data_IF_518780058543
#
_entry.id   IF_518780058543
#
_cell.length_a   1.000
_cell.length_b   1.000
_cell.length_c   1.000
_cell.angle_alpha   90.00
_cell.angle_beta   90.00
_cell.angle_gamma   90.00
#
_symmetry.space_group_name_H-M   'P 1'
#
loop_
_entity.id
_entity.type
_entity.pdbx_description
1 polymer ?
#
# COMPACT_ATOMS: atom_id res chain seq x y z
N UNK A 1 14.64 17.26 -3.09
CA UNK A 1 13.44 16.87 -2.55
C UNK A 1 12.76 16.00 -3.81
N UNK A 2 13.32 15.56 -5.40
CA UNK A 2 13.07 14.77 -6.19
C UNK A 2 12.88 13.75 -6.02
N UNK A 3 14.49 12.91 -5.03
CA UNK A 3 14.70 12.26 -4.67
C UNK A 3 13.77 11.06 -3.69
N UNK A 4 13.02 12.24 -2.72
CA UNK A 4 12.32 11.53 -1.71
C UNK A 4 10.95 11.39 -2.10
N UNK A 5 10.53 12.18 -3.44
CA UNK A 5 9.27 11.88 -3.81
C UNK A 5 9.61 10.09 -4.69
N UNK A 6 10.99 9.84 -5.27
CA UNK A 6 10.84 9.02 -5.87
C UNK A 6 10.78 7.66 -5.49
N UNK A 7 11.21 7.71 -4.19
CA UNK A 7 11.41 7.02 -3.04
C UNK A 7 9.76 6.46 -2.30
N UNK A 8 9.08 7.50 -2.37
CA UNK A 8 7.91 7.51 -2.06
C UNK A 8 6.90 6.59 -2.56
N UNK A 9 7.01 6.75 -4.51
CA UNK A 9 6.52 6.31 -5.75
C UNK A 9 6.69 4.79 -5.76
N UNK A 10 8.18 4.63 -5.52
CA UNK A 10 8.56 3.05 -5.64
C UNK A 10 8.12 2.64 -4.44
N UNK A 11 7.79 3.19 -2.92
CA UNK A 11 7.43 2.33 -2.07
C UNK A 11 6.08 2.17 -1.96
N UNK A 12 5.06 3.20 -2.82
CA UNK A 12 3.84 2.75 -2.80
C UNK A 12 3.42 1.67 -3.95
N UNK A 13 4.30 1.53 -4.71
CA UNK A 13 4.50 1.17 -5.99
C UNK A 13 4.23 -0.74 -5.82
N UNK A 14 5.47 -1.12 -5.04
CA UNK A 14 5.59 -2.38 -4.33
C UNK A 14 4.68 -2.36 -3.33
N UNK A 15 3.74 -1.56 -2.79
CA UNK A 15 2.55 -1.88 -1.81
C UNK A 15 1.42 -1.80 -2.39
N UNK A 16 1.23 -1.24 -3.61
CA UNK A 16 0.34 -1.87 -4.53
C UNK A 16 0.33 -3.20 -5.36
N UNK A 17 1.27 -3.75 -5.47
CA UNK A 17 1.60 -5.12 -6.35
C UNK A 17 1.08 -6.06 -5.11
N UNK A 18 1.65 -5.98 -3.94
CA UNK A 18 1.52 -7.14 -3.13
C UNK A 18 0.16 -7.66 -2.35
N UNK A 19 -0.83 -6.78 -2.53
CA UNK A 19 -2.27 -6.84 -2.36
C UNK A 19 -2.85 -7.70 -3.16
N UNK A 20 -2.89 -7.26 -5.06
CA UNK A 20 -2.83 -8.45 -5.94
C UNK A 20 -2.27 -9.68 -6.09
N UNK A 21 -0.99 -9.91 -5.62
CA UNK A 21 -0.66 -11.20 -5.43
C UNK A 21 -1.12 -11.98 -3.99
N UNK A 22 -1.36 -11.38 -2.89
CA UNK A 22 -2.05 -11.54 -1.61
C UNK A 22 -3.26 -12.47 -2.28
N UNK A 23 -4.51 -11.37 -3.05
CA UNK A 23 -5.60 -11.96 -3.40
C UNK A 23 -5.17 -13.24 -4.72
N UNK A 24 -5.00 -12.96 -5.27
CA UNK A 24 -4.39 -14.13 -6.26
C UNK A 24 -3.81 -15.34 -5.35
N UNK A 25 -3.67 -15.24 -4.58
CA UNK A 25 -3.15 -16.63 -3.63
C UNK A 25 -3.97 -17.53 -2.72
N UNK A 26 -5.11 -16.10 -2.01
CA UNK A 26 -5.11 -16.83 -0.99
C UNK A 26 -7.21 -16.71 -1.92
N UNK A 27 -7.55 -15.99 -2.83
CA UNK A 27 -9.06 -16.18 -3.33
C UNK A 27 -8.45 -17.78 -4.55
N UNK A 28 -9.91 -18.78 -4.04
CA UNK A 28 -10.86 -18.80 -3.29
C UNK A 28 -11.27 -19.14 -1.94
N UNK A 29 -9.83 -19.68 -1.99
CA UNK A 29 -10.39 -21.29 -0.87
C UNK A 29 -10.40 -19.96 0.56
N UNK A 30 -10.20 -18.92 0.42
CA UNK A 30 -9.20 -18.47 2.28
C UNK A 30 -10.31 -17.00 1.88
N UNK A 31 -11.39 -16.69 1.27
CA UNK A 31 -12.22 -15.23 0.77
C UNK A 31 -11.71 -14.40 1.99
N UNK A 32 -11.98 -14.67 3.49
CA UNK A 32 -12.31 -13.36 4.60
C UNK A 32 -11.15 -13.38 4.79
N UNK A 33 -9.59 -13.99 4.74
CA UNK A 33 -8.36 -14.04 5.16
C UNK A 33 -8.18 -12.89 3.78
N UNK A 34 -8.24 -13.53 3.49
CA UNK A 34 -7.75 -12.42 1.55
C UNK A 34 -8.57 -10.82 2.09
N UNK A 35 -9.65 -11.02 2.31
CA UNK A 35 -10.74 -9.76 2.24
C UNK A 35 -9.81 -8.78 3.78
N UNK A 36 -9.29 -9.34 5.07
CA UNK A 36 -8.86 -8.62 5.84
C UNK A 36 -7.38 -8.50 5.56
N UNK A 37 -6.63 -9.48 5.32
CA UNK A 37 -5.30 -8.82 4.89
C UNK A 37 -5.00 -7.82 3.70
N UNK A 38 -5.95 -7.93 2.63
CA UNK A 38 -6.13 -6.85 1.96
C UNK A 38 -6.55 -5.50 2.55
N UNK A 39 -7.28 -5.17 3.10
CA UNK A 39 -7.93 -4.36 4.12
C UNK A 39 -6.90 -3.71 5.03
N UNK A 40 -6.14 -4.62 5.80
CA UNK A 40 -4.43 -4.12 6.10
C UNK A 40 -3.54 -3.07 5.09
N UNK A 41 -3.41 -4.27 4.12
CA UNK A 41 -2.10 -3.42 3.06
C UNK A 41 -2.74 -2.08 2.09
N UNK A 42 -3.81 -1.89 2.07
CA UNK A 42 -4.80 -0.62 1.82
C UNK A 42 -4.34 0.34 2.60
N UNK A 43 -4.30 0.33 4.00
CA UNK A 43 -4.07 1.30 4.70
C UNK A 43 -3.19 1.57 5.18
N UNK A 44 -2.21 0.86 5.17
CA UNK A 44 -0.28 1.30 5.16
C UNK A 44 -0.31 2.42 4.39
N UNK A 45 -0.17 1.92 2.92
CA UNK A 45 0.06 3.14 2.06
C UNK A 45 -0.43 4.56 1.90
N UNK A 46 -1.77 4.43 2.53
CA UNK A 46 -2.28 5.60 3.01
C UNK A 46 -1.76 6.03 4.41
N UNK A 47 -1.06 5.89 5.11
CA UNK A 47 -1.07 6.17 6.11
C UNK A 47 0.48 6.90 5.81
N UNK A 48 1.30 5.96 5.31
CA UNK A 48 2.80 6.09 4.62
C UNK A 48 2.50 7.91 4.44
N UNK A 49 1.57 7.71 3.23
CA UNK A 49 1.52 8.70 2.38
C UNK A 49 1.46 10.18 3.29
N UNK A 50 0.16 10.37 3.99
CA UNK A 50 -0.26 11.46 4.99
C UNK A 50 0.92 11.43 5.96
N UNK A 51 1.75 10.35 6.28
CA UNK A 51 3.05 11.02 6.91
C UNK A 51 3.78 11.11 6.79
N UNK A 52 4.12 11.28 5.70
CA UNK A 52 5.26 11.75 4.52
C UNK A 52 5.49 12.91 4.40
N UNK A 53 6.66 13.25 4.57
CA UNK A 53 7.27 14.67 5.56
C UNK A 53 7.60 15.67 4.43
N UNK A 54 6.72 15.70 3.13
CA UNK A 54 6.85 16.49 2.22
C UNK A 54 5.81 16.52 1.22
N UNK A 55 4.60 15.83 1.88
CA UNK A 55 3.70 15.61 0.19
C UNK A 55 2.55 14.41 0.70
N UNK A 56 1.49 15.09 1.18
CA UNK A 56 0.31 14.36 1.21
C UNK A 56 -0.61 15.61 1.45
N UNK A 57 -0.73 16.39 2.58
CA UNK A 57 -1.86 17.27 2.90
C UNK A 57 -1.11 18.52 3.90
N UNK A 58 0.10 18.71 4.45
CA UNK A 58 0.44 20.05 4.89
C UNK A 58 1.15 20.34 4.00
N UNK A 59 0.89 21.35 3.02
CA UNK A 59 1.33 22.51 2.11
C UNK A 59 1.29 23.56 3.29
#
# INVERSE_FOLDING_TARGET
MKDKNIVLLVILLILGIIPGIVYLLFHPQNKLIALIILLILAIIPGVLYLVWPSGGYSS
#
